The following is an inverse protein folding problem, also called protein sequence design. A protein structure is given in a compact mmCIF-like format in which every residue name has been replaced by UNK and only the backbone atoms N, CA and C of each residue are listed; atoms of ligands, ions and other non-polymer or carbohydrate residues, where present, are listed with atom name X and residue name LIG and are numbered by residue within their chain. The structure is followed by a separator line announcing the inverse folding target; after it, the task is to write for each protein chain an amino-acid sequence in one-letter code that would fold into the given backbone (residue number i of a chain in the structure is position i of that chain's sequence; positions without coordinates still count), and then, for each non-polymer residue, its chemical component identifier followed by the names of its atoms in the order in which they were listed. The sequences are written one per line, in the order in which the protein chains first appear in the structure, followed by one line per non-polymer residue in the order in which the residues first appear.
data_IF_458452215281
#
_entry.id   IF_458452215281
#
_cell.length_a   1.000
_cell.length_b   1.000
_cell.length_c   1.000
_cell.angle_alpha   90.00
_cell.angle_beta   90.00
_cell.angle_gamma   90.00
#
_symmetry.space_group_name_H-M   'P 1'
#
loop_
_entity.id
_entity.type
_entity.pdbx_description
1 polymer ?
#
# COMPACT_ATOMS: atom_id res chain seq x y z
N UNK A 1 23.78 26.37 36.33
CA UNK A 1 22.30 26.51 35.21
C UNK A 1 22.31 25.57 34.60
N UNK A 2 21.64 24.51 34.66
CA UNK A 2 22.24 22.94 33.57
C UNK A 2 20.61 23.19 32.61
N UNK A 3 20.93 23.30 31.31
CA UNK A 3 20.46 23.41 30.17
C UNK A 3 19.87 21.78 30.13
N UNK A 4 18.71 21.46 30.43
CA UNK A 4 17.96 20.45 30.04
C UNK A 4 18.01 20.83 28.75
N UNK A 5 18.37 19.68 27.37
CA UNK A 5 18.28 19.70 26.49
C UNK A 5 16.80 18.26 26.68
N UNK A 6 15.63 19.73 26.47
CA UNK A 6 14.44 18.71 25.68
C UNK A 6 14.42 18.40 24.70
N UNK A 7 15.09 16.21 24.42
CA UNK A 7 15.09 15.78 23.17
C UNK A 7 13.67 16.34 22.48
N UNK A 8 13.81 16.30 20.98
CA UNK A 8 12.54 16.41 20.31
C UNK A 8 11.59 15.12 20.10
N UNK A 9 10.10 14.80 21.26
CA UNK A 9 9.08 13.80 20.56
C UNK A 9 9.21 14.22 19.50
N UNK A 10 9.77 12.51 18.75
CA UNK A 10 9.33 12.45 17.04
C UNK A 10 7.54 12.44 17.60
N UNK A 11 6.69 13.86 16.99
CA UNK A 11 5.55 13.61 16.77
C UNK A 11 5.31 12.09 15.28
N UNK A 12 4.44 11.51 16.23
CA UNK A 12 3.63 10.45 15.06
C UNK A 12 2.70 10.98 14.57
N UNK A 13 2.62 11.02 13.33
CA UNK A 13 1.50 11.17 12.43
C UNK A 13 0.29 10.11 12.91
N UNK A 14 -0.31 10.49 13.43
CA UNK A 14 -1.52 9.70 14.24
C UNK A 14 -2.29 9.38 12.80
N UNK A 15 -2.70 9.86 11.88
CA UNK A 15 -3.40 9.87 10.71
C UNK A 15 -2.83 8.73 9.57
N UNK A 16 -1.64 8.84 9.91
CA UNK A 16 -0.63 7.68 9.25
C UNK A 16 -0.52 6.46 9.71
N UNK A 17 -0.68 6.81 10.96
CA UNK A 17 0.14 5.76 11.65
C UNK A 17 -1.94 4.74 11.43
N UNK A 18 -2.83 5.47 11.75
CA UNK A 18 -4.44 4.84 11.55
C UNK A 18 -4.57 4.41 10.39
N UNK A 19 -4.39 5.18 9.21
CA UNK A 19 -4.20 4.67 7.44
C UNK A 19 -3.64 3.29 7.72
N UNK A 20 -2.43 3.10 8.01
CA UNK A 20 -1.88 1.68 8.24
C UNK A 20 -2.24 0.82 8.73
N UNK A 21 -2.69 1.22 9.74
CA UNK A 21 -3.58 0.19 10.45
C UNK A 21 -4.73 -0.61 9.75
N UNK A 22 -5.41 0.51 8.83
CA UNK A 22 -6.47 0.14 8.70
C UNK A 22 -6.81 -0.85 7.11
N UNK A 23 -5.67 0.17 6.20
CA UNK A 23 -5.33 -0.34 4.97
C UNK A 23 -4.22 -0.99 4.53
N UNK A 24 -3.35 -1.22 5.52
CA UNK A 24 -2.02 -1.87 5.38
C UNK A 24 -1.55 -3.22 6.44
N UNK A 25 -2.20 -3.75 7.16
CA UNK A 25 -1.87 -4.59 8.32
C UNK A 25 -1.24 -5.86 7.63
N UNK A 26 -0.94 -6.07 6.88
CA UNK A 26 -0.13 -7.21 6.27
C UNK A 26 1.27 -6.42 5.44
N UNK A 27 2.15 -7.24 5.56
CA UNK A 27 3.28 -6.52 4.61
C UNK A 27 2.69 -7.12 3.38
N UNK A 28 2.35 -7.39 2.53
CA UNK A 28 1.61 -7.74 1.56
C UNK A 28 1.08 -6.40 0.85
N UNK A 29 -0.39 -5.90 2.15
CA UNK A 29 -0.64 -4.82 1.52
C UNK A 29 -0.20 -3.17 1.66
N UNK A 30 0.61 -3.50 2.72
CA UNK A 30 1.69 -2.11 2.67
C UNK A 30 2.67 -2.30 1.57
N UNK A 31 3.42 -3.47 0.75
CA UNK A 31 4.06 -3.56 -0.03
C UNK A 31 3.47 -3.05 -1.88
N UNK A 32 2.34 -3.43 -1.61
CA UNK A 32 1.30 -2.66 -2.51
C UNK A 32 1.04 -1.72 -2.87
N UNK A 33 0.52 -0.85 -1.59
CA UNK A 33 0.52 0.70 -1.32
C UNK A 33 1.57 1.90 -1.72
N UNK A 34 2.92 0.73 -0.70
CA UNK A 34 3.99 1.45 -1.21
C UNK A 34 4.74 1.64 -2.54
N UNK A 35 3.98 0.13 -3.42
CA UNK A 35 4.41 0.62 -5.09
C UNK A 35 3.71 1.42 -5.65
N UNK A 36 2.13 1.49 -5.24
CA UNK A 36 1.55 2.36 -5.84
C UNK A 36 1.67 4.09 -5.45
N UNK A 37 2.13 4.14 -4.42
CA UNK A 37 2.72 5.28 -3.86
C UNK A 37 4.01 5.77 -4.05
N UNK A 38 4.66 5.22 -4.70
CA UNK A 38 6.12 5.73 -5.65
C UNK A 38 5.90 5.00 -6.77
N UNK A 39 4.82 4.75 -7.76
CA UNK A 39 4.78 5.10 -9.32
C UNK A 39 3.55 4.91 -9.26
N UNK A 40 2.83 6.42 -9.01
CA UNK A 40 1.76 6.94 -8.78
C UNK A 40 1.00 6.77 -10.80
N UNK A 41 1.93 6.88 -11.40
CA UNK A 41 1.31 6.29 -13.15
C UNK A 41 1.10 4.95 -13.59
N UNK A 42 1.49 4.16 -12.12
CA UNK A 42 1.70 2.67 -12.99
C UNK A 42 0.14 2.04 -13.35
N UNK A 43 0.33 1.35 -14.22
CA UNK A 43 -1.06 0.60 -14.50
C UNK A 43 -1.11 -0.80 -14.74
N UNK A 44 -0.63 -1.52 -13.86
CA UNK A 44 -0.65 -2.51 -13.81
C UNK A 44 -1.44 -3.74 -13.49
N UNK A 45 -1.28 -4.87 -13.83
CA UNK A 45 -1.86 -6.05 -13.65
C UNK A 45 -1.69 -7.03 -12.13
N UNK A 46 -2.32 -7.78 -11.69
CA UNK A 46 -2.09 -8.24 -10.66
C UNK A 46 -0.89 -9.44 -10.57
N UNK A 47 -0.63 -9.71 -11.72
CA UNK A 47 0.23 -10.67 -12.22
C UNK A 47 1.95 -9.85 -12.62
N UNK A 48 1.86 -8.60 -12.93
CA UNK A 48 3.00 -7.96 -13.16
C UNK A 48 3.09 -7.76 -11.91
N UNK A 49 2.16 -7.32 -10.97
CA UNK A 49 2.29 -6.80 -9.81
C UNK A 49 3.00 -7.79 -9.06
N UNK A 50 2.77 -9.02 -8.77
CA UNK A 50 2.86 -10.19 -8.32
C UNK A 50 4.85 -10.40 -8.78
N UNK A 51 5.52 -10.37 -10.12
CA UNK A 51 6.42 -10.37 -10.53
C UNK A 51 7.48 -9.22 -9.75
N UNK A 52 6.70 -8.02 -10.14
CA UNK A 52 7.62 -6.96 -9.54
C UNK A 52 7.73 -6.53 -7.74
N UNK A 53 6.78 -7.57 -7.16
CA UNK A 53 6.97 -8.05 -5.35
C UNK A 53 7.46 -8.72 -5.44
N UNK A 54 8.49 -9.53 -6.28
CA UNK A 54 8.27 -11.30 -6.10
C UNK A 54 7.15 -12.15 -5.11
N UNK A 55 6.50 -12.05 -5.25
CA UNK A 55 5.37 -12.68 -4.14
C UNK A 55 4.64 -13.32 -5.09
N UNK A 56 3.77 -14.48 -4.61
CA UNK A 56 2.70 -14.88 -5.13
C UNK A 56 1.76 -14.76 -5.47
N UNK A 57 1.17 -14.95 -7.01
CA UNK A 57 0.31 -14.20 -7.87
C UNK A 57 -1.28 -14.34 -7.15
N UNK A 58 -1.50 -15.56 -6.14
CA UNK A 58 -2.78 -15.36 -6.27
C UNK A 58 -2.79 -14.54 -4.69
N UNK A 59 -2.24 -14.68 -3.59
CA UNK A 59 -1.67 -13.80 -2.67
C UNK A 59 -2.14 -12.28 -3.59
N UNK A 60 -0.98 -12.05 -3.53
CA UNK A 60 -1.48 -10.53 -4.42
C UNK A 60 -2.62 -10.11 -5.53
N UNK A 61 -3.01 -10.97 -6.28
CA UNK A 61 -4.06 -10.98 -6.99
C UNK A 61 -5.47 -10.64 -6.04
N UNK A 62 -4.99 -11.44 -4.59
CA UNK A 62 -6.39 -11.10 -3.56
C UNK A 62 -6.09 -9.94 -2.85
N UNK A 63 -5.23 -10.16 -2.42
CA UNK A 63 -4.97 -7.90 -1.38
C UNK A 63 -5.30 -6.77 -2.52
N UNK A 64 -5.12 -6.47 -3.86
CA UNK A 64 -4.93 -5.77 -4.71
C UNK A 64 -6.62 -5.62 -4.92
N UNK A 65 -7.71 -6.56 -5.17
CA UNK A 65 -8.56 -6.79 -5.21
C UNK A 65 -9.10 -6.49 -3.92
N UNK A 66 -8.97 -6.43 -2.87
CA UNK A 66 -9.24 -6.22 -1.62
C UNK A 66 -8.64 -4.79 -1.32
N UNK A 67 -8.43 -4.32 -1.97
CA UNK A 67 -7.41 -3.14 -1.90
C UNK A 67 -8.64 -2.08 -2.38
N UNK A 68 -8.51 -2.48 -3.82
CA UNK A 68 -9.78 -1.69 -4.89
C UNK A 68 -11.17 -1.96 -4.22
N UNK A 69 -11.38 -2.52 -3.96
CA UNK A 69 -12.62 -2.66 -3.14
C UNK A 69 -12.91 -1.72 -1.89
N UNK A 70 -11.70 -1.24 -0.84
CA UNK A 70 -11.94 -0.52 -0.07
C UNK A 70 -11.14 0.67 -0.65
N UNK A 71 -11.40 1.19 -2.19
CA UNK A 71 -10.81 2.43 -2.72
C UNK A 71 -9.66 2.48 -2.19
N UNK A 72 -8.54 2.34 -2.33
CA UNK A 72 -7.36 2.26 -1.90
C UNK A 72 -6.91 2.63 -3.76
N UNK A 73 -7.02 1.60 -4.17
CA UNK A 73 -7.35 1.30 -5.87
C UNK A 73 -8.16 1.31 -7.00
N UNK A 74 -8.04 2.05 -8.24
CA UNK A 74 -8.81 2.38 -8.86
C UNK A 74 -9.02 1.07 -9.37
N UNK A 75 -10.18 0.05 -10.09
CA UNK A 75 -9.89 -1.32 -10.96
C UNK A 75 -10.03 0.04 -12.37
N UNK A 76 -9.30 -0.41 -13.09
CA UNK A 76 -9.36 0.16 -14.54
C UNK A 76 -10.33 -0.31 -15.35
N UNK A 77 -10.44 -1.90 -15.17
CA UNK A 77 -11.66 -2.32 -16.16
C UNK A 77 -12.37 -3.80 -15.11
N UNK A 78 -13.37 -4.33 -15.52
CA UNK A 78 -14.24 -5.51 -15.25
C UNK A 78 -13.25 -6.62 -16.05
N UNK A 79 -11.80 -6.77 -16.04
CA UNK A 79 -11.41 -7.98 -17.23
C UNK A 79 -11.23 -8.76 -16.04
N UNK A 80 -10.89 -10.33 -16.96
CA UNK A 80 -10.59 -11.60 -16.16
C UNK A 80 -9.50 -11.27 -15.39
N UNK A 81 -8.41 -10.08 -15.82
CA UNK A 81 -7.16 -9.58 -15.65
C UNK A 81 -7.23 -8.07 -15.05
N UNK A 82 -8.02 -7.55 -14.65
CA UNK A 82 -8.23 -6.23 -14.02
C UNK A 82 -6.60 -5.96 -14.06
N UNK A 83 -6.90 -4.45 -14.62
CA UNK A 83 -5.68 -3.75 -14.03
C UNK A 83 -6.04 -2.34 -12.86
N UNK A 84 -4.98 -2.21 -12.60
CA UNK A 84 -5.07 -1.24 -10.87
C UNK A 84 -3.92 -0.23 -11.40
N UNK A 85 -4.23 0.87 -10.26
CA UNK A 85 -3.63 1.98 -10.49
C UNK A 85 -4.02 2.76 -9.16
#
# INVERSE_FOLDING_TARGET
MTASTVQPRKKINLDRFIFVERYAPTLIKWDILAYFGTHPEAIVSALDLSQLLDRNYQVVRRNVGDLALQGMLDMMDGSPHPLYR
#
